data_IF_201482686236
#
_entry.id   IF_201482686236
#
_cell.length_a   1.000
_cell.length_b   1.000
_cell.length_c   1.000
_cell.angle_alpha   90.00
_cell.angle_beta   90.00
_cell.angle_gamma   90.00
#
_symmetry.space_group_name_H-M   'P 1'
#
loop_
_entity.id
_entity.type
_entity.pdbx_description
1 polymer ?
#
# COMPACT_ATOMS: atom_id res chain seq x y z
N UNK A 1 -11.26 16.06 -40.49
CA UNK A 1 -11.62 14.41 -39.72
C UNK A 1 -11.21 14.94 -38.08
N UNK A 2 -11.81 15.43 -37.29
CA UNK A 2 -11.47 16.28 -36.05
C UNK A 2 -11.40 15.47 -35.05
N UNK A 3 -10.13 14.88 -34.74
CA UNK A 3 -10.01 14.18 -33.43
C UNK A 3 -10.75 15.00 -32.31
N UNK A 4 -11.60 14.58 -31.29
CA UNK A 4 -12.13 15.52 -30.36
C UNK A 4 -11.16 15.16 -29.13
N UNK A 5 -10.68 16.37 -28.14
CA UNK A 5 -9.97 16.65 -27.06
C UNK A 5 -10.77 15.98 -26.23
N UNK A 6 -10.93 14.69 -25.85
CA UNK A 6 -10.87 13.86 -24.71
C UNK A 6 -10.27 14.84 -23.18
N UNK A 7 -11.64 15.62 -22.87
CA UNK A 7 -11.08 16.36 -21.96
C UNK A 7 -10.54 15.71 -20.24
N UNK A 8 -9.57 16.75 -20.12
CA UNK A 8 -8.34 16.82 -19.51
C UNK A 8 -9.09 16.39 -17.66
N UNK A 9 -9.15 15.10 -17.62
CA UNK A 9 -9.95 14.41 -15.94
C UNK A 9 -9.44 15.27 -15.17
N UNK A 10 -10.16 16.49 -14.49
CA UNK A 10 -10.08 17.05 -13.32
C UNK A 10 -9.38 16.28 -11.80
N UNK A 11 -8.23 16.63 -11.77
CA UNK A 11 -7.78 16.10 -9.98
C UNK A 11 -8.71 16.15 -9.26
N UNK A 12 -9.31 14.80 -9.20
CA UNK A 12 -10.12 14.74 -7.83
C UNK A 12 -8.90 14.40 -6.90
N UNK A 13 -9.63 14.80 -5.76
CA UNK A 13 -8.92 15.01 -4.75
C UNK A 13 -9.36 13.60 -4.57
N UNK A 14 -7.61 12.52 -4.25
CA UNK A 14 -8.03 11.23 -3.60
C UNK A 14 -8.34 11.11 -2.36
N UNK A 15 -9.54 9.84 -2.20
CA UNK A 15 -10.33 10.00 -0.95
C UNK A 15 -9.96 8.71 -0.66
N UNK A 16 -10.61 7.96 0.70
CA UNK A 16 -9.88 5.97 0.92
C UNK A 16 -10.94 5.58 0.56
N UNK A 17 -12.37 6.16 -0.15
CA UNK A 17 -13.27 5.44 -1.57
C UNK A 17 -12.98 6.03 -2.99
N UNK A 18 -11.79 5.69 -3.10
CA UNK A 18 -11.28 6.16 -4.67
C UNK A 18 -11.46 4.77 -4.88
N UNK A 19 -12.14 4.99 -6.31
CA UNK A 19 -11.40 3.66 -7.44
C UNK A 19 -10.80 3.59 -7.97
N UNK A 20 -9.71 2.27 -7.56
CA UNK A 20 -8.61 2.41 -8.70
C UNK A 20 -8.54 2.15 -9.72
N UNK A 21 -7.41 2.86 -10.99
CA UNK A 21 -7.40 2.87 -12.35
C UNK A 21 -7.34 1.61 -12.54
N UNK A 22 -8.34 1.47 -13.90
CA UNK A 22 -7.49 -0.13 -14.38
C UNK A 22 -5.93 -0.14 -15.20
N UNK A 23 -5.45 -1.20 -15.25
CA UNK A 23 -4.15 -1.39 -16.06
C UNK A 23 -4.50 -0.88 -17.44
N UNK A 24 -3.96 -0.39 -17.49
CA UNK A 24 -3.51 0.47 -19.08
C UNK A 24 -3.29 -0.29 -19.98
N UNK A 25 -4.13 -0.61 -20.93
CA UNK A 25 -4.66 -1.28 -22.45
C UNK A 25 -2.88 -1.98 -21.83
N UNK A 26 -2.60 -2.86 -23.41
CA UNK A 26 -0.99 -3.78 -23.51
C UNK A 26 0.06 -3.10 -23.50
N UNK A 27 0.52 -2.22 -22.56
CA UNK A 27 1.61 -1.15 -22.80
C UNK A 27 3.00 -1.66 -22.53
N UNK A 28 4.07 -1.11 -23.64
CA UNK A 28 5.29 -1.75 -23.25
C UNK A 28 6.11 -1.22 -21.94
N UNK A 29 5.69 -0.54 -21.31
CA UNK A 29 6.35 0.44 -20.27
C UNK A 29 5.25 -0.27 -18.76
N UNK A 30 4.23 -0.73 -18.66
CA UNK A 30 3.98 -2.15 -17.66
C UNK A 30 4.56 -2.96 -16.99
N UNK A 31 5.50 -2.85 -15.96
CA UNK A 31 6.29 -4.07 -15.40
C UNK A 31 5.81 -4.99 -15.53
N UNK A 32 5.72 -6.22 -15.67
CA UNK A 32 5.46 -7.72 -15.52
C UNK A 32 5.99 -9.07 -14.79
N UNK A 33 5.70 -9.46 -14.20
CA UNK A 33 6.32 -10.84 -13.45
C UNK A 33 5.21 -11.63 -12.82
N UNK A 34 5.76 -12.70 -12.99
CA UNK A 34 5.07 -13.71 -12.87
C UNK A 34 5.95 -14.87 -11.87
N UNK A 35 5.24 -14.64 -10.50
CA UNK A 35 5.59 -15.29 -9.50
C UNK A 35 4.66 -16.87 -8.57
N UNK A 36 4.81 -17.92 -8.30
CA UNK A 36 4.39 -19.10 -7.66
C UNK A 36 3.92 -18.69 -6.52
N UNK A 37 2.94 -18.84 -6.12
CA UNK A 37 2.48 -18.59 -4.32
C UNK A 37 3.01 -19.96 -3.19
N UNK A 38 4.40 -19.37 -2.44
CA UNK A 38 4.98 -20.56 -1.69
C UNK A 38 4.14 -20.58 -0.38
N UNK A 39 4.61 -21.85 -0.05
CA UNK A 39 3.68 -22.11 1.82
C UNK A 39 4.03 -21.24 2.32
N UNK A 40 5.46 -20.48 2.29
CA UNK A 40 5.60 -19.48 3.70
C UNK A 40 4.88 -17.83 3.21
N UNK A 41 3.91 -17.83 2.52
CA UNK A 41 3.15 -16.74 1.40
C UNK A 41 1.27 -17.38 1.90
N UNK A 42 1.13 -18.18 2.70
CA UNK A 42 0.23 -18.47 2.75
C UNK A 42 -0.55 -18.51 4.10
N UNK A 43 -1.93 -18.42 4.55
CA UNK A 43 -2.38 -18.86 5.80
C UNK A 43 -2.83 -20.30 6.04
N UNK A 44 -3.65 -20.79 7.46
CA UNK A 44 -3.92 -22.01 7.57
C UNK A 44 -5.21 -22.59 6.45
N UNK A 45 -5.93 -21.18 6.03
CA UNK A 45 -6.64 -22.11 4.81
C UNK A 45 -6.13 -21.73 3.73
N UNK A 46 -5.04 -22.30 3.03
CA UNK A 46 -3.98 -21.90 2.02
C UNK A 46 -4.82 -20.76 1.08
N UNK A 47 -5.12 -19.47 1.53
CA UNK A 47 -4.98 -18.00 0.75
C UNK A 47 -3.30 -17.39 1.00
N UNK A 48 -3.45 -16.81 -0.06
CA UNK A 48 -2.13 -15.63 0.11
C UNK A 48 -2.52 -14.57 0.87
N UNK A 49 -1.36 -14.55 2.14
CA UNK A 49 -1.66 -13.02 3.28
C UNK A 49 -1.16 -11.93 2.73
N UNK A 50 -1.76 -10.90 3.65
CA UNK A 50 -1.89 -9.67 3.18
C UNK A 50 -0.28 -9.24 3.60
N UNK A 51 0.62 -9.76 4.55
CA UNK A 51 1.87 -9.35 4.51
C UNK A 51 3.07 -9.96 3.20
N UNK A 52 2.33 -11.39 2.99
CA UNK A 52 3.09 -11.82 1.27
C UNK A 52 2.90 -11.36 0.58
N UNK A 53 1.36 -10.98 0.23
CA UNK A 53 1.05 -9.88 -0.61
C UNK A 53 1.69 -8.63 -1.06
N UNK A 54 2.39 -7.56 0.44
CA UNK A 54 2.88 -6.64 0.54
C UNK A 54 4.55 -6.52 0.16
N UNK A 55 4.68 -8.24 0.41
CA UNK A 55 5.98 -8.40 -0.14
C UNK A 55 6.61 -8.47 -1.45
N UNK A 56 5.57 -9.21 -2.24
CA UNK A 56 5.31 -9.69 -3.34
C UNK A 56 5.36 -7.85 -4.28
N UNK A 57 4.63 -7.23 -3.59
CA UNK A 57 4.25 -6.07 -4.28
C UNK A 57 5.76 -5.08 -4.33
N UNK A 58 6.42 -5.07 -2.82
CA UNK A 58 7.58 -4.18 -2.90
C UNK A 58 8.42 -5.07 -3.50
N UNK A 59 9.03 -6.57 -3.88
CA UNK A 59 9.83 -7.35 -4.59
C UNK A 59 9.55 -6.07 -6.29
N UNK A 60 8.23 -6.46 -6.95
CA UNK A 60 8.64 -6.34 -8.23
C UNK A 60 9.48 -4.69 -8.44
N UNK A 61 8.84 -3.80 -7.44
CA UNK A 61 9.46 -2.29 -7.25
C UNK A 61 11.13 -2.34 -7.51
N UNK A 62 11.55 -3.22 -6.73
CA UNK A 62 12.92 -3.63 -6.55
C UNK A 62 13.76 -4.02 -7.89
N UNK A 63 12.99 -4.88 -8.43
CA UNK A 63 13.23 -5.57 -9.97
C UNK A 63 13.12 -4.91 -11.24
N UNK A 64 12.13 -4.25 -10.67
CA UNK A 64 11.86 -2.86 -11.81
C UNK A 64 13.24 -1.74 -11.81
N UNK A 65 13.36 -1.25 -10.61
CA UNK A 65 14.62 -0.31 -10.54
C UNK A 65 16.07 -1.08 -10.67
N UNK A 66 16.11 -2.07 -10.58
CA UNK A 66 17.40 -3.30 -11.16
C UNK A 66 17.72 -3.25 -12.56
N UNK A 67 16.37 -3.52 -13.18
CA UNK A 67 16.33 -3.69 -14.67
C UNK A 67 15.97 -2.92 -15.40
N UNK A 68 16.05 -1.49 -14.89
CA UNK A 68 16.33 -0.18 -15.36
C UNK A 68 17.16 0.49 -15.46
N UNK A 69 17.93 0.04 -14.32
CA UNK A 69 19.38 0.33 -14.35
C UNK A 69 19.18 1.88 -12.97
N UNK A 70 18.35 1.85 -12.07
CA UNK A 70 17.90 2.99 -11.26
C UNK A 70 18.13 2.65 -10.27
N UNK A 71 18.96 1.74 -9.68
CA UNK A 71 18.62 1.32 -8.48
C UNK A 71 19.92 1.92 -7.55
N UNK A 72 21.00 2.71 -8.06
CA UNK A 72 22.04 2.77 -7.63
C UNK A 72 22.00 4.63 -7.96
N UNK A 73 21.31 5.01 -8.34
CA UNK A 73 20.67 6.26 -8.54
C UNK A 73 19.33 6.99 -7.74
N UNK A 74 18.75 5.67 -7.80
CA UNK A 74 17.59 6.18 -6.55
C UNK A 74 17.86 5.05 -5.52
N UNK A 75 18.72 4.60 -4.67
CA UNK A 75 18.71 4.10 -3.05
C UNK A 75 17.56 3.63 -2.44
N UNK A 76 16.88 4.51 -2.38
CA UNK A 76 16.17 5.16 -1.16
C UNK A 76 14.76 5.76 -1.33
N UNK A 77 13.71 4.85 -1.42
CA UNK A 77 12.50 5.68 -1.39
C UNK A 77 11.30 4.92 -0.37
N UNK A 78 10.61 5.88 0.30
CA UNK A 78 10.17 5.40 1.50
C UNK A 78 8.95 5.89 1.23
N UNK A 79 8.13 4.57 1.45
CA UNK A 79 6.84 4.41 1.27
C UNK A 79 5.61 5.44 2.69
N UNK A 80 4.66 6.25 1.78
CA UNK A 80 4.10 7.46 3.06
C UNK A 80 2.51 6.65 3.15
N UNK A 81 2.25 5.60 2.04
CA UNK A 81 0.68 5.28 2.02
C UNK A 81 0.97 3.89 1.35
N UNK A 82 -0.21 3.02 1.51
CA UNK A 82 -0.13 1.93 0.25
C UNK A 82 -1.52 1.28 0.58
N UNK A 83 -2.86 1.47 -0.53
CA UNK A 83 -3.83 1.05 -0.31
C UNK A 83 -3.75 -0.30 -1.16
N UNK A 84 -4.42 -1.25 0.00
CA UNK A 84 -4.54 -2.76 -1.02
C UNK A 84 -6.03 -2.88 -0.86
N UNK A 85 -6.67 -3.45 -2.26
CA UNK A 85 -8.17 -4.18 -2.44
C UNK A 85 -7.92 -5.17 -2.73
N UNK A 86 -8.43 -6.11 -1.67
CA UNK A 86 -8.25 -7.66 -1.65
C UNK A 86 -9.95 -8.02 -2.36
N UNK A 87 -9.84 -7.90 -3.96
CA UNK A 87 -11.00 -8.12 -4.61
C UNK A 87 -11.72 -9.78 -4.20
N UNK A 88 -10.85 -10.73 -4.62
CA UNK A 88 -10.87 -12.15 -4.51
C UNK A 88 -9.35 -12.79 -4.02
N UNK A 89 -9.54 -13.83 -2.96
CA UNK A 89 -8.38 -14.18 -2.42
C UNK A 89 -7.44 -15.31 -3.50
N UNK A 90 -5.92 -14.81 -3.33
CA UNK A 90 -4.93 -15.78 -3.94
C UNK A 90 -4.77 -17.53 -3.39
N UNK A 91 -4.94 -18.26 -4.33
CA UNK A 91 -4.76 -19.53 -2.94
C UNK A 91 -3.06 -20.18 -3.19
N UNK A 92 -2.76 -21.13 -2.26
CA UNK A 92 -2.01 -22.27 -2.96
C UNK A 92 -1.83 -22.42 -4.06
N UNK A 93 -0.74 -22.96 -4.34
CA UNK A 93 -0.01 -23.48 -5.86
C UNK A 93 -0.67 -22.56 -7.10
N UNK A 94 -0.92 -21.46 -6.75
CA UNK A 94 -1.41 -20.46 -7.75
C UNK A 94 -0.07 -20.01 -8.52
N UNK A 95 -0.27 -19.39 -9.68
CA UNK A 95 0.71 -18.49 -9.79
C UNK A 95 0.17 -16.79 -10.31
N UNK A 96 0.97 -16.19 -9.69
CA UNK A 96 0.72 -14.69 -9.69
C UNK A 96 1.31 -13.79 -11.15
N UNK A 97 0.34 -13.39 -11.31
CA UNK A 97 1.00 -11.81 -12.42
C UNK A 97 1.02 -10.83 -11.59
N UNK A 98 1.97 -10.40 -11.71
CA UNK A 98 2.23 -8.92 -10.97
C UNK A 98 2.43 -7.93 -12.02
N UNK A 99 1.62 -6.85 -12.11
CA UNK A 99 1.77 -5.72 -13.30
C UNK A 99 1.80 -4.45 -12.79
N UNK A 100 2.91 -4.22 -13.11
CA UNK A 100 3.37 -2.37 -12.39
C UNK A 100 3.40 -1.11 -13.06
N UNK A 101 3.19 -0.21 -12.76
CA UNK A 101 2.81 0.75 -13.49
C UNK A 101 2.72 2.15 -12.62
N UNK A 102 3.27 3.22 -13.22
CA UNK A 102 2.78 4.62 -12.62
C UNK A 102 1.47 5.14 -12.65
N UNK A 103 0.68 5.72 -11.69
CA UNK A 103 -0.69 6.42 -11.65
C UNK A 103 -0.37 7.93 -11.19
N UNK A 104 0.53 8.38 -11.23
CA UNK A 104 0.90 9.44 -11.08
C UNK A 104 2.68 9.73 -10.38
N UNK A 105 2.84 11.13 -10.65
CA UNK A 105 3.92 11.50 -10.77
C UNK A 105 4.38 13.71 -10.21
N UNK A 106 5.14 12.91 -9.79
CA UNK A 106 5.74 14.64 -9.06
C UNK A 106 7.60 14.97 -9.42
N UNK A 107 8.07 15.94 -8.87
CA UNK A 107 9.96 15.57 -9.74
C UNK A 107 10.45 14.29 -8.33
N UNK A 108 10.05 14.43 -7.42
CA UNK A 108 10.36 14.05 -6.37
C UNK A 108 9.70 12.63 -5.53
N UNK A 109 8.42 12.14 -6.35
CA UNK A 109 7.82 11.20 -5.21
C UNK A 109 6.65 10.54 -6.94
N UNK A 110 6.28 9.32 -6.76
CA UNK A 110 5.31 8.73 -7.39
C UNK A 110 4.34 7.32 -6.97
N UNK A 111 3.02 7.80 -7.61
CA UNK A 111 2.61 6.69 -7.17
C UNK A 111 2.66 5.61 -7.76
N UNK A 112 2.53 4.36 -7.51
CA UNK A 112 2.85 3.42 -8.22
C UNK A 112 1.54 2.49 -7.80
N UNK A 113 1.31 1.65 -8.84
CA UNK A 113 0.38 0.61 -8.68
C UNK A 113 0.58 -0.61 -9.46
N UNK A 114 -0.33 -1.77 -8.17
CA UNK A 114 0.31 -2.97 -8.73
C UNK A 114 -0.77 -4.13 -8.53
N UNK A 115 -1.39 -4.53 -10.04
CA UNK A 115 -1.90 -6.05 -9.90
C UNK A 115 -1.53 -6.81 -10.05
N UNK A 116 -1.97 -7.96 -8.98
CA UNK A 116 -2.10 -8.87 -9.03
C UNK A 116 -3.79 -9.70 -9.45
N UNK A 117 -3.19 -11.21 -10.75
CA UNK A 117 -4.05 -11.64 -10.97
C UNK A 117 -3.44 -13.02 -10.87
N UNK A 118 -3.78 -13.86 -10.12
CA UNK A 118 -3.90 -15.36 -9.66
C UNK A 118 -4.67 -16.10 -10.70
N UNK A 119 -4.16 -16.88 -11.65
CA UNK A 119 -4.79 -17.42 -12.24
C UNK A 119 -5.58 -18.60 -12.48
N UNK A 120 -5.76 -18.51 -10.88
CA UNK A 120 -7.68 -19.26 -10.88
C UNK A 120 -8.39 -18.66 -10.15
N UNK A 121 -8.02 -16.96 -11.01
CA UNK A 121 -9.18 -16.09 -10.54
C UNK A 121 -9.26 -15.33 -9.64
N UNK A 122 -7.76 -15.27 -8.24
CA UNK A 122 -8.01 -14.32 -7.37
C UNK A 122 -7.20 -13.50 -7.94
N UNK A 123 -7.15 -12.22 -7.18
CA UNK A 123 -7.63 -10.65 -7.34
C UNK A 123 -6.83 -9.52 -6.54
N UNK A 124 -6.09 -8.66 -6.12
CA UNK A 124 -5.39 -8.05 -5.94
C UNK A 124 -5.27 -7.15 -6.31
N UNK A 125 -5.41 -5.65 -5.93
CA UNK A 125 -5.24 -4.27 -6.80
C UNK A 125 -4.43 -3.44 -5.75
N UNK A 126 -3.43 -2.55 -5.86
CA UNK A 126 -2.54 -1.72 -5.15
C UNK A 126 -2.67 -0.68 -5.40
N UNK A 127 -2.44 0.46 -4.84
CA UNK A 127 -1.65 1.65 -4.99
C UNK A 127 -0.79 2.57 -3.89
N UNK A 128 0.36 2.67 -4.14
CA UNK A 128 1.50 3.06 -2.87
C UNK A 128 2.18 4.39 -3.57
N UNK A 129 2.40 5.67 -2.57
CA UNK A 129 2.38 6.26 -2.94
C UNK A 129 4.14 6.75 -2.08
N UNK A 130 5.44 6.63 -2.96
CA UNK A 130 6.41 6.99 -2.42
C UNK A 130 7.07 8.10 -2.44
N UNK A 131 8.14 8.29 -1.76
CA UNK A 131 9.27 9.65 -2.04
C UNK A 131 10.62 8.53 -1.99
N UNK A 132 11.23 9.49 -3.02
CA UNK A 132 12.64 9.48 -3.49
C UNK A 132 13.39 10.08 -2.44
N UNK A 133 14.73 9.84 -2.20
CA UNK A 133 14.82 10.01 -0.23
C UNK A 133 16.58 10.30 -1.07
N UNK A 134 17.02 11.50 -0.85
CA UNK A 134 18.40 11.56 -0.66
C UNK A 134 18.98 10.58 0.30
N UNK A 135 20.14 9.44 0.20
CA UNK A 135 20.63 8.49 1.51
C UNK A 135 21.27 9.69 2.35
N UNK A 136 22.12 10.47 2.18
CA UNK A 136 23.23 11.72 2.55
C UNK A 136 22.10 12.09 3.84
N UNK A 137 21.28 13.07 3.04
CA UNK A 137 20.58 14.23 4.03
C UNK A 137 19.25 13.97 4.39
N UNK A 138 18.91 12.54 4.19
CA UNK A 138 17.50 11.99 4.46
C UNK A 138 15.98 12.85 4.07
N UNK A 139 16.38 13.86 2.86
CA UNK A 139 15.52 14.45 2.88
C UNK A 139 15.29 13.81 1.23
N UNK A 140 13.93 14.35 1.05
CA UNK A 140 13.17 14.40 -0.47
C UNK A 140 14.26 14.89 -1.75
N UNK A 141 14.51 13.83 -2.61
CA UNK A 141 15.10 14.28 -3.84
C UNK A 141 14.53 14.14 -4.97
N UNK A 142 15.11 15.13 -6.26
CA UNK A 142 14.84 14.78 -7.39
C UNK A 142 14.98 13.44 -7.98
N UNK A 143 13.78 12.98 -8.80
CA UNK A 143 13.74 11.90 -9.54
C UNK A 143 14.58 11.89 -10.62
N UNK A 144 15.55 11.35 -11.00
CA UNK A 144 16.10 11.59 -12.78
C UNK A 144 14.88 11.81 -13.61
N UNK A 145 15.47 12.54 -14.41
CA UNK A 145 14.53 13.01 -15.55
C UNK A 145 14.35 11.83 -17.05
N UNK A 146 15.21 11.17 -17.09
CA UNK A 146 15.12 10.09 -18.05
C UNK A 146 14.16 8.87 -16.98
N UNK A 147 14.33 8.50 -15.59
CA UNK A 147 13.65 7.38 -15.29
C UNK A 147 12.17 8.14 -14.86
N UNK A 148 12.00 9.39 -14.46
CA UNK A 148 10.83 10.54 -14.47
C UNK A 148 10.05 10.59 -15.96
N UNK A 149 10.47 10.29 -16.81
CA UNK A 149 10.04 10.65 -18.43
C UNK A 149 9.34 8.96 -18.78
N UNK A 150 10.19 7.84 -18.31
CA UNK A 150 9.80 6.28 -18.27
C UNK A 150 8.59 6.25 -17.34
N UNK A 151 8.00 6.76 -16.07
CA UNK A 151 7.64 7.18 -15.09
C UNK A 151 5.83 7.62 -15.52
N UNK A 152 6.52 8.52 -16.96
CA UNK A 152 5.02 9.42 -17.38
C UNK A 152 4.30 8.50 -18.56
N UNK A 153 4.95 7.96 -18.77
CA UNK A 153 4.86 7.08 -20.35
C UNK A 153 3.14 5.74 -19.91
N UNK A 154 3.30 5.91 -18.82
CA UNK A 154 1.73 5.34 -17.96
C UNK A 154 1.09 5.88 -17.46
N UNK A 155 1.29 7.86 -17.46
CA UNK A 155 0.06 8.54 -16.35
C UNK A 155 0.48 9.92 -17.05
N UNK A 156 -1.12 10.46 -17.27
CA UNK A 156 -0.85 11.91 -17.40
C UNK A 156 -0.65 12.80 -16.07
N UNK A 157 -0.78 12.36 -15.16
CA UNK A 157 -0.88 12.77 -13.46
C UNK A 157 0.62 13.04 -13.22
N UNK A 158 1.08 14.95 -13.89
CA UNK A 158 2.36 15.12 -13.33
C UNK A 158 2.51 16.40 -12.19
N UNK A 159 0.90 16.42 -11.66
CA UNK A 159 1.05 17.22 -10.70
C UNK A 159 0.43 16.56 -8.80
N UNK A 160 1.46 15.52 -9.17
CA UNK A 160 1.00 14.36 -7.42
C UNK A 160 1.23 15.42 -6.04
N UNK A 161 0.49 15.33 -5.48
CA UNK A 161 0.59 15.77 -3.95
C UNK A 161 0.14 15.20 -2.99
N UNK A 162 1.12 15.24 -1.88
CA UNK A 162 0.65 14.41 -0.73
C UNK A 162 -0.45 14.57 0.28
N UNK A 163 -1.37 14.04 0.53
CA UNK A 163 -2.56 14.18 1.33
C UNK A 163 -2.60 13.01 2.23
N UNK A 164 -2.43 13.09 3.45
CA UNK A 164 -2.90 11.93 4.53
C UNK A 164 -4.17 12.06 4.25
N UNK A 165 -5.10 10.54 4.50
CA UNK A 165 -6.15 10.47 4.02
C UNK A 165 -6.50 9.99 5.88
N UNK A 166 -5.73 9.06 6.97
CA UNK A 166 -6.00 9.03 8.08
C UNK A 166 -5.43 9.95 9.17
N UNK A 167 -6.18 10.16 10.28
CA UNK A 167 -5.61 10.68 11.05
C UNK A 167 -5.35 9.12 12.79
N UNK A 168 -3.39 9.36 13.46
CA UNK A 168 -4.10 8.59 14.34
C UNK A 168 -5.35 8.70 15.69
N UNK A 169 -5.72 7.65 15.74
CA UNK A 169 -6.67 8.15 17.10
C UNK A 169 -6.08 8.04 18.67
N UNK A 170 -6.56 8.41 19.42
CA UNK A 170 -6.37 8.60 21.17
C UNK A 170 -6.68 7.19 21.50
N UNK A 171 -6.16 7.09 22.68
CA UNK A 171 -5.52 5.61 23.41
C UNK A 171 -6.82 5.50 24.76
N UNK A 172 -7.67 6.40 25.02
CA UNK A 172 -8.61 6.57 25.95
C UNK A 172 -9.67 6.19 25.08
N UNK A 173 -10.09 6.49 23.80
CA UNK A 173 -11.36 5.89 22.65
C UNK A 173 -10.97 4.80 21.90
N UNK A 174 -9.80 3.91 22.13
CA UNK A 174 -9.52 2.69 21.90
C UNK A 174 -10.76 1.21 21.85
N UNK A 175 -11.18 0.84 21.24
CA UNK A 175 -11.84 -0.34 21.76
C UNK A 175 -11.15 -1.36 22.13
N UNK A 176 -9.99 -1.93 21.77
CA UNK A 176 -9.01 -2.85 22.15
C UNK A 176 -7.67 -1.74 21.80
N UNK A 177 -6.47 -2.45 22.96
CA UNK A 177 -5.29 -2.24 22.22
C UNK A 177 -4.34 -3.54 22.87
N UNK A 178 -3.19 -4.15 21.73
CA UNK A 178 -2.63 -4.40 21.72
C UNK A 178 -1.11 -4.86 21.40
N UNK A 179 -0.19 -5.08 22.43
CA UNK A 179 1.42 -5.22 22.20
C UNK A 179 1.79 -6.24 20.62
N UNK A 180 2.34 -5.34 19.88
CA UNK A 180 3.05 -6.17 18.74
C UNK A 180 4.37 -6.28 19.11
N UNK A 181 4.61 -7.60 19.07
CA UNK A 181 6.55 -7.51 19.65
C UNK A 181 7.49 -7.66 18.55
N UNK A 182 7.81 -6.71 18.32
CA UNK A 182 9.10 -6.48 17.00
C UNK A 182 9.97 -7.22 17.20
N UNK A 183 10.08 -8.07 16.30
CA UNK A 183 11.16 -8.97 16.26
C UNK A 183 12.73 -8.81 15.31
N UNK A 184 13.63 -9.43 15.30
CA UNK A 184 14.79 -9.09 14.51
C UNK A 184 14.79 -9.58 13.25
N UNK A 185 13.82 -10.16 13.16
CA UNK A 185 13.78 -10.70 11.66
C UNK A 185 12.39 -10.12 11.04
N UNK A 186 12.18 -8.84 11.93
CA UNK A 186 11.00 -8.11 11.24
C UNK A 186 12.07 -6.59 10.74
N UNK A 187 13.33 -6.53 10.97
CA UNK A 187 13.93 -5.28 10.68
C UNK A 187 14.56 -5.61 9.43
N UNK A 188 14.69 -4.92 8.42
CA UNK A 188 15.06 -4.46 7.10
C UNK A 188 16.65 -3.94 7.21
N UNK A 189 16.81 -3.77 5.98
CA UNK A 189 18.68 -3.62 5.56
C UNK A 189 19.03 -1.63 6.74
N UNK A 190 17.57 -0.87 6.39
CA UNK A 190 17.88 0.33 7.07
C UNK A 190 17.25 0.31 8.81
N UNK A 191 17.74 -0.61 9.53
CA UNK A 191 17.06 -0.26 10.67
C UNK A 191 15.90 -0.25 11.32
N UNK A 192 14.77 -0.47 10.46
CA UNK A 192 13.60 -0.22 10.94
C UNK A 192 12.73 -1.34 10.29
N UNK A 193 11.27 -1.76 10.99
CA UNK A 193 10.03 -2.48 10.59
C UNK A 193 10.40 -2.56 9.26
N UNK A 194 10.24 -3.39 8.37
CA UNK A 194 9.89 -3.83 6.88
C UNK A 194 8.16 -3.64 6.55
N UNK A 195 8.41 -3.09 5.88
CA UNK A 195 7.08 -2.19 5.29
C UNK A 195 5.80 -2.97 5.42
N UNK A 196 6.17 -4.92 4.90
CA UNK A 196 5.31 -5.73 4.71
C UNK A 196 5.06 -6.37 6.15
N UNK A 197 6.18 -6.16 7.20
CA UNK A 197 5.44 -6.34 8.71
C UNK A 197 4.27 -5.66 9.67
N UNK A 198 4.14 -4.46 8.81
CA UNK A 198 2.69 -3.64 8.80
C UNK A 198 1.67 -4.90 8.60
N UNK A 199 1.78 -5.04 7.43
CA UNK A 199 0.53 -5.79 7.02
C UNK A 199 0.13 -7.25 7.76
N UNK A 200 1.44 -8.04 8.40
CA UNK A 200 1.29 -8.71 9.39
C UNK A 200 0.11 -8.22 10.80
N UNK A 201 0.15 -7.18 10.95
CA UNK A 201 -0.66 -6.67 12.37
C UNK A 201 -1.88 -6.18 11.55
N UNK A 202 -2.20 -6.47 10.74
CA UNK A 202 -3.73 -6.38 10.06
C UNK A 202 -4.33 -7.25 9.48
N UNK A 203 -3.38 -8.13 9.11
CA UNK A 203 -3.35 -9.84 8.92
C UNK A 203 -4.06 -10.23 10.19
N UNK A 204 -3.86 -10.48 11.52
CA UNK A 204 -3.78 -10.78 12.72
C UNK A 204 -5.41 -9.81 13.18
N UNK A 205 -5.07 -8.74 12.59
CA UNK A 205 -6.76 -8.10 13.05
C UNK A 205 -7.76 -8.60 12.52
N UNK A 206 -7.59 -8.94 11.33
CA UNK A 206 -8.73 -9.77 10.40
C UNK A 206 -8.85 -10.92 10.41
N UNK A 207 -8.01 -11.55 11.21
CA UNK A 207 -8.11 -13.48 11.77
C UNK A 207 -9.13 -13.37 12.42
N UNK A 208 -10.21 -12.55 13.11
CA UNK A 208 -10.54 -12.37 14.07
C UNK A 208 -12.33 -11.85 13.24
N UNK A 209 -12.44 -11.12 12.18
CA UNK A 209 -13.33 -11.56 11.01
C UNK A 209 -13.00 -12.03 9.53
N UNK A 210 -12.83 -13.06 9.11
CA UNK A 210 -12.61 -14.27 8.23
C UNK A 210 -13.28 -14.16 6.76
N UNK A 211 -14.47 -12.98 7.10
CA UNK A 211 -15.23 -12.76 5.66
C UNK A 211 -14.53 -11.75 4.94
N UNK A 212 -13.88 -10.76 5.82
CA UNK A 212 -12.84 -9.49 5.52
C UNK A 212 -11.86 -10.26 4.73
N UNK A 213 -10.84 -11.25 5.55
CA UNK A 213 -9.70 -11.93 4.51
C UNK A 213 -10.29 -12.82 3.17
N UNK A 214 -11.41 -12.49 2.69
CA UNK A 214 -12.06 -13.40 1.37
C UNK A 214 -12.48 -12.11 0.32
N UNK A 215 -12.21 -10.92 0.93
CA UNK A 215 -13.03 -9.95 0.05
C UNK A 215 -14.56 -10.02 -0.22
N UNK A 216 -14.73 -8.79 -0.76
CA UNK A 216 -13.97 -7.44 -1.17
C UNK A 216 -13.45 -6.66 0.15
N UNK A 217 -12.19 -6.40 0.28
CA UNK A 217 -12.32 -5.55 1.42
C UNK A 217 -10.68 -4.48 0.86
N UNK A 218 -10.70 -3.33 1.35
CA UNK A 218 -9.70 -2.34 1.28
C UNK A 218 -9.39 -2.33 2.77
N UNK A 219 -8.19 -1.84 2.82
CA UNK A 219 -7.17 -1.89 3.53
C UNK A 219 -6.30 -1.16 3.05
N UNK A 220 -5.69 0.71 4.42
CA UNK A 220 -5.16 1.38 3.27
C UNK A 220 -4.20 1.81 4.68
N UNK A 221 -3.09 1.61 4.63
CA UNK A 221 -1.64 2.22 5.68
C UNK A 221 -1.26 3.17 5.28
N UNK A 222 -0.90 3.94 6.00
CA UNK A 222 0.06 5.53 6.13
C UNK A 222 0.97 5.17 7.23
N UNK A 223 1.95 5.77 6.24
CA UNK A 223 3.03 5.75 7.43
C UNK A 223 3.47 6.57 7.92
N UNK A 224 3.91 7.33 9.28
CA UNK A 224 4.22 8.35 10.18
C UNK A 224 5.66 8.80 10.23
N UNK A 225 6.48 7.43 11.00
CA UNK A 225 7.85 7.33 11.67
C UNK A 225 7.97 5.65 11.45
N UNK A 226 9.30 5.46 11.25
CA UNK A 226 10.00 4.14 11.48
C UNK A 226 9.67 3.71 12.95
N UNK A 227 9.90 2.38 12.68
CA UNK A 227 9.82 1.50 13.97
C UNK A 227 10.88 0.89 13.99
N UNK A 228 11.74 0.96 15.01
CA UNK A 228 13.00 -0.20 15.21
C UNK A 228 13.28 -0.95 16.05
N UNK A 229 14.11 -1.74 16.38
CA UNK A 229 14.12 -3.27 17.13
C UNK A 229 14.34 -2.52 18.33
N UNK A 230 13.71 -3.03 19.09
CA UNK A 230 13.30 -2.72 20.84
C UNK A 230 12.54 -1.75 21.39
N UNK A 231 11.50 -1.28 20.17
CA UNK A 231 10.48 -0.14 20.26
C UNK A 231 9.56 -1.18 20.89
N UNK A 232 8.85 -0.45 21.88
CA UNK A 232 7.40 -1.57 22.31
C UNK A 232 6.41 -1.19 21.63
N UNK A 233 5.80 -1.68 20.49
CA UNK A 233 4.66 -1.48 19.71
C UNK A 233 3.32 -1.91 20.37
N UNK A 234 2.61 -1.15 20.12
CA UNK A 234 1.57 -1.14 20.58
C UNK A 234 0.45 -0.78 19.58
N UNK A 235 -1.42 -1.15 19.26
CA UNK A 235 -2.02 -1.30 18.50
C UNK A 235 -3.34 -1.05 18.97
N UNK A 236 -3.66 0.53 18.88
CA UNK A 236 -4.87 0.75 19.14
C UNK A 236 -6.09 0.52 18.18
N UNK A 237 -6.63 -0.29 18.64
CA UNK A 237 -8.01 -0.10 17.58
C UNK A 237 -9.11 0.47 17.39
N UNK A 238 -9.69 1.07 16.96
CA UNK A 238 -11.21 1.47 16.96
C UNK A 238 -12.11 1.22 15.79
N UNK A 239 -13.03 0.67 16.29
CA UNK A 239 -14.39 0.11 15.59
C UNK A 239 -15.49 1.40 15.19
N UNK A 240 -15.44 2.31 14.11
CA UNK A 240 -16.57 3.00 13.86
C UNK A 240 -17.58 2.04 12.52
N UNK A 241 -19.16 2.08 13.54
CA UNK A 241 -20.19 1.51 13.21
C UNK A 241 -20.73 2.82 11.95
N UNK A 242 -21.48 2.14 11.87
CA UNK A 242 -22.11 3.16 10.49
C UNK A 242 -23.07 4.45 11.30
N UNK A 243 -22.16 5.48 10.41
CA UNK A 243 -23.10 6.87 11.12
C UNK A 243 -22.47 7.58 12.42
N UNK A 244 -21.16 6.75 12.91
CA UNK A 244 -21.01 6.98 13.77
C UNK A 244 -19.65 8.13 13.73
N UNK A 245 -19.56 8.57 12.63
CA UNK A 245 -18.11 9.79 12.72
C UNK A 245 -18.00 10.25 10.80
N UNK A 246 -18.22 11.36 10.66
CA UNK A 246 -17.84 11.80 9.16
C UNK A 246 -16.32 11.70 8.67
N UNK A 247 -15.93 11.62 9.61
CA UNK A 247 -14.18 12.12 9.19
C UNK A 247 -13.49 11.16 7.88
N UNK A 248 -14.31 9.80 7.34
CA UNK A 248 -13.79 9.48 6.42
C UNK A 248 -15.26 9.73 4.88
N UNK A 249 -15.47 10.62 5.44
CA UNK A 249 -16.12 11.18 4.05
C UNK A 249 -18.28 9.95 4.08
N UNK A 250 -18.94 10.66 3.39
CA UNK A 250 -20.04 9.68 3.11
C UNK A 250 -20.03 8.68 2.22
N UNK A 251 -18.87 8.56 1.44
CA UNK A 251 -19.12 6.73 0.77
C UNK A 251 -18.81 5.76 2.03
N UNK A 252 -17.73 6.26 3.11
CA UNK A 252 -17.67 5.31 4.23
C UNK A 252 -18.28 5.41 5.20
N UNK A 253 -19.18 6.16 5.75
CA UNK A 253 -20.45 6.60 6.44
C UNK A 253 -21.20 6.06 6.63
N UNK A 254 -21.59 4.78 6.13
CA UNK A 254 -22.44 3.62 5.84
C UNK A 254 -21.87 2.53 6.02
N UNK A 255 -20.71 2.06 5.88
CA UNK A 255 -19.62 1.38 6.58
C UNK A 255 -18.87 1.18 7.77
N UNK A 256 -19.01 -0.19 7.98
CA UNK A 256 -18.03 -0.46 9.38
C UNK A 256 -16.46 0.19 8.96
N UNK A 257 -15.87 0.84 10.02
CA UNK A 257 -14.16 0.84 9.10
C UNK A 257 -13.65 0.88 10.91
N UNK A 258 -12.61 0.20 10.97
CA UNK A 258 -11.20 -0.11 11.98
C UNK A 258 -10.37 0.46 11.44
N UNK A 259 -10.14 1.32 12.51
CA UNK A 259 -8.80 1.68 12.50
C UNK A 259 -8.15 1.08 13.51
N UNK A 260 -6.23 1.19 12.73
CA UNK A 260 -5.40 0.41 13.59
C UNK A 260 -3.90 1.74 13.59
N UNK A 261 -4.14 2.45 14.85
CA UNK A 261 -2.72 3.13 15.41
C UNK A 261 -1.73 2.43 15.76
N UNK A 262 -0.71 2.61 15.31
CA UNK A 262 0.31 2.08 15.48
C UNK A 262 1.15 2.72 16.61
N UNK A 263 1.70 2.61 17.92
CA UNK A 263 1.89 3.55 18.75
C UNK A 263 3.45 2.89 19.25
N UNK A 264 4.16 3.80 19.07
CA UNK A 264 5.79 3.36 20.20
C UNK A 264 5.78 4.59 21.45
N UNK A 265 5.26 4.37 22.52
CA UNK A 265 4.68 4.78 23.55
C UNK A 265 3.78 6.24 23.18
N UNK A 266 3.92 7.59 22.88
CA UNK A 266 2.93 8.62 22.65
C UNK A 266 2.86 9.05 20.97
N UNK A 267 3.84 8.24 20.83
CA UNK A 267 4.61 8.62 19.15
C UNK A 267 3.72 8.00 18.27
N UNK A 268 2.64 8.47 16.85
CA UNK A 268 2.45 7.29 16.22
C UNK A 268 3.11 7.29 15.21
N UNK A 269 3.14 5.97 14.87
CA UNK A 269 4.15 5.19 13.74
C UNK A 269 3.94 5.09 12.46
N UNK A 270 2.15 4.79 12.32
CA UNK A 270 1.27 4.31 11.44
C UNK A 270 0.12 4.28 11.70
N UNK A 271 -0.83 4.37 10.62
CA UNK A 271 -2.48 4.15 10.26
C UNK A 271 -2.85 3.55 9.65
N UNK A 272 -3.38 2.46 9.74
CA UNK A 272 -4.31 2.22 8.90
C UNK A 272 -5.79 1.80 8.93
N UNK A 273 -6.65 1.63 7.73
CA UNK A 273 -8.06 1.92 7.61
C UNK A 273 -8.68 0.41 7.20
N UNK A 274 -9.08 -0.60 7.60
CA UNK A 274 -10.39 -1.34 7.19
C UNK A 274 -11.21 -1.17 7.18
N UNK A 275 -11.94 -1.41 5.44
CA UNK A 275 -13.24 -1.78 5.41
C UNK A 275 -13.77 -2.57 4.70
N UNK A 276 -15.30 -3.23 3.89
CA UNK A 276 -15.69 -3.86 2.91
C UNK A 276 -15.74 -2.80 2.13
N UNK A 277 -15.37 -3.41 0.71
CA UNK A 277 -15.57 -2.78 -0.70
C UNK A 277 -17.27 -2.71 -1.03
#
# INVERSE_FOLDING_TARGET
LAFGRRGLAKSTSMSLDNVMMPVPDPHPDVFDREWPVRVADIDATARLRLDAAARHIQDIGQDQLRELGFQDIHPLWIVRRTMVDLIRPIEFQDMMRLRRWCSGTSNRWCEMRVRVDGRKGGLIESEAFWININRETQMPSRIADDFLEGLHRTTDVGRLRWKAYLKPEPRDTADQIREFPVRFTDIDLFDHMNNSVYWSVVEEYLSATPELLRGPTRVTLEHEAPVGLGDKLEILAHIHKPGSTDQFGEALAKKTVTTLTYMVGDEPKAVASIFAL
#
